data_IF_450051530180
#
_entry.id   IF_450051530180
#
_cell.length_a   1.000
_cell.length_b   1.000
_cell.length_c   1.000
_cell.angle_alpha   90.00
_cell.angle_beta   90.00
_cell.angle_gamma   90.00
#
_symmetry.space_group_name_H-M   'P 1'
#
loop_
_entity.id
_entity.type
_entity.pdbx_description
1 polymer ?
#
# COMPACT_ATOMS: atom_id res chain seq x y z
N UNK A 1 -5.45 -1.48 16.81
CA UNK A 1 -5.76 -0.34 17.33
C UNK A 1 -7.03 0.12 16.03
N UNK A 2 -8.01 1.08 16.34
CA UNK A 2 -8.77 1.50 14.99
C UNK A 2 -8.43 2.21 14.23
N UNK A 3 -7.62 3.07 14.21
CA UNK A 3 -6.96 3.85 13.11
C UNK A 3 -6.22 3.10 12.30
N UNK A 4 -5.78 2.02 12.64
CA UNK A 4 -4.46 1.26 12.01
C UNK A 4 -5.93 0.12 10.80
N UNK A 5 -6.85 0.05 11.30
CA UNK A 5 -7.78 -0.59 10.74
C UNK A 5 -8.70 -0.39 9.66
N UNK A 6 -9.28 1.01 10.06
CA UNK A 6 -10.20 1.39 9.49
C UNK A 6 -10.04 2.70 8.99
N UNK A 7 -10.80 2.98 7.83
CA UNK A 7 -11.22 3.88 7.05
C UNK A 7 -11.43 5.16 7.61
N UNK A 8 -10.40 6.60 7.86
CA UNK A 8 -11.12 7.41 8.40
C UNK A 8 -11.83 8.72 7.95
N UNK A 9 -11.16 8.56 6.58
CA UNK A 9 -11.93 9.62 5.42
C UNK A 9 -11.47 11.03 5.56
N UNK A 10 -10.98 11.55 6.96
CA UNK A 10 -10.37 12.74 7.44
C UNK A 10 -9.11 13.12 7.44
N UNK A 11 -8.20 14.40 7.55
CA UNK A 11 -6.87 14.50 7.68
C UNK A 11 -6.19 13.82 8.53
N UNK A 12 -5.90 12.69 8.81
CA UNK A 12 -5.70 12.41 9.93
C UNK A 12 -4.61 10.67 9.52
N UNK A 13 -3.21 10.32 9.97
CA UNK A 13 -2.38 9.04 9.38
C UNK A 13 -1.84 8.68 10.63
N UNK A 14 -2.12 7.28 10.92
CA UNK A 14 -1.51 6.27 11.89
C UNK A 14 0.09 6.33 11.04
N UNK A 15 0.88 6.56 12.32
CA UNK A 15 2.26 6.19 12.03
C UNK A 15 2.54 4.98 12.82
N UNK A 16 3.26 4.11 12.49
CA UNK A 16 3.39 2.59 12.51
C UNK A 16 4.91 2.11 12.56
N UNK A 17 5.83 1.76 13.65
CA UNK A 17 6.92 1.30 13.49
C UNK A 17 6.81 -0.09 12.97
N UNK A 18 7.76 -0.61 12.21
CA UNK A 18 7.96 -1.72 11.92
C UNK A 18 9.80 -1.91 12.48
N UNK A 19 9.89 -3.33 12.80
CA UNK A 19 11.31 -3.82 13.33
C UNK A 19 12.35 -3.53 12.12
N UNK A 20 11.64 -3.96 10.34
CA UNK A 20 12.48 -4.13 9.15
C UNK A 20 11.80 -4.04 8.61
N UNK A 21 12.50 -4.04 7.14
CA UNK A 21 11.25 -4.28 6.04
C UNK A 21 10.59 -5.68 5.49
N UNK A 22 10.68 -6.67 6.18
CA UNK A 22 9.62 -7.37 5.58
C UNK A 22 8.36 -7.30 7.07
N UNK A 23 8.55 -7.15 8.43
CA UNK A 23 7.96 -6.60 9.29
C UNK A 23 6.68 -5.54 8.53
N UNK A 24 7.65 -4.43 7.86
CA UNK A 24 6.54 -3.71 7.47
C UNK A 24 5.83 -4.01 6.20
N UNK A 25 6.46 -5.45 5.57
CA UNK A 25 4.82 -5.79 4.50
C UNK A 25 4.09 -6.59 4.80
N UNK A 26 4.13 -7.46 6.15
CA UNK A 26 3.50 -8.17 7.15
C UNK A 26 2.21 -6.93 7.22
N UNK A 27 2.86 -5.88 8.24
CA UNK A 27 2.01 -4.72 8.76
C UNK A 27 1.17 -4.77 7.23
N UNK A 28 1.78 -4.05 6.40
CA UNK A 28 1.05 -3.65 5.23
C UNK A 28 -0.07 -4.21 5.05
N UNK A 29 0.05 -5.75 4.86
CA UNK A 29 -0.64 -6.87 3.64
C UNK A 29 -1.83 -7.07 5.11
N UNK A 30 -1.42 -7.00 6.62
CA UNK A 30 -2.55 -7.42 7.62
C UNK A 30 -3.68 -6.49 7.15
N UNK A 31 -4.52 -6.26 6.31
CA UNK A 31 -5.28 -5.30 6.22
C UNK A 31 -6.63 -5.88 5.05
N UNK A 32 -7.49 -5.74 5.50
CA UNK A 32 -8.99 -5.99 4.81
C UNK A 32 -8.75 -5.26 3.44
N UNK A 33 -8.25 -4.54 3.25
CA UNK A 33 -8.42 -3.47 2.05
C UNK A 33 -7.04 -3.63 1.56
N UNK A 34 -7.24 -3.13 0.15
CA UNK A 34 -5.87 -2.95 -0.92
C UNK A 34 -6.53 -2.25 -2.07
N UNK A 35 -6.33 -0.84 -1.89
CA UNK A 35 -6.21 -0.44 -2.94
C UNK A 35 -5.29 0.42 -3.55
N UNK A 36 -4.60 0.95 -2.60
CA UNK A 36 -3.14 1.26 -3.24
C UNK A 36 -1.84 1.15 -2.06
N UNK A 37 0.01 1.19 -2.40
CA UNK A 37 0.27 1.13 -1.72
C UNK A 37 1.86 2.57 -2.25
N UNK A 38 2.62 2.69 -1.64
CA UNK A 38 4.01 3.35 -1.30
C UNK A 38 4.86 2.65 -0.82
N UNK A 39 5.88 2.48 -1.24
CA UNK A 39 7.20 2.26 -1.23
C UNK A 39 8.41 3.05 -1.07
N UNK A 40 8.94 3.53 -0.03
CA UNK A 40 9.75 4.43 -0.02
C UNK A 40 11.53 3.92 0.29
N UNK A 41 12.33 3.76 -0.75
CA UNK A 41 13.68 3.30 -0.20
C UNK A 41 14.87 3.82 -1.35
N UNK A 42 15.67 4.02 -0.77
CA UNK A 42 16.91 3.92 -1.83
C UNK A 42 17.33 2.82 -2.35
N UNK A 43 16.98 1.59 -2.11
CA UNK A 43 17.77 0.70 -2.80
C UNK A 43 16.05 -0.42 -3.58
N UNK A 44 16.63 0.25 -4.66
CA UNK A 44 16.00 -0.20 -6.43
C UNK A 44 15.33 -1.72 -6.46
N UNK A 45 16.32 -3.17 -5.94
CA UNK A 45 16.15 -4.53 -5.37
C UNK A 45 14.90 -4.19 -4.54
N UNK A 46 14.95 -4.30 -3.54
CA UNK A 46 14.03 -3.95 -2.23
C UNK A 46 12.78 -3.44 -3.06
N UNK A 47 12.83 -2.25 -3.28
CA UNK A 47 11.89 -1.67 -3.67
C UNK A 47 11.09 -2.88 -4.75
N UNK A 48 11.30 -3.07 -5.79
CA UNK A 48 10.89 -4.26 -7.06
C UNK A 48 10.50 -5.63 -6.06
N UNK A 49 11.19 -5.77 -4.61
CA UNK A 49 10.81 -7.13 -4.45
C UNK A 49 9.36 -6.77 -3.12
N UNK A 50 9.35 -5.83 -2.76
CA UNK A 50 8.15 -5.06 -1.69
C UNK A 50 7.46 -4.86 -2.74
N UNK A 51 7.43 -4.49 -3.83
CA UNK A 51 6.19 -4.21 -4.89
C UNK A 51 5.62 -5.28 -5.42
N UNK A 52 6.32 -6.49 -5.44
CA UNK A 52 6.04 -7.58 -5.93
C UNK A 52 5.06 -8.76 -4.92
N UNK A 53 5.31 -8.06 -3.56
CA UNK A 53 4.49 -8.54 -2.76
C UNK A 53 3.65 -7.87 -2.13
N UNK A 54 3.38 -6.94 -2.18
CA UNK A 54 2.29 -6.04 -1.31
C UNK A 54 0.91 -6.29 -2.28
N UNK A 55 -0.09 -7.23 -1.42
CA UNK A 55 -1.41 -6.90 -1.58
C UNK A 55 -2.50 -6.06 -2.16
N UNK A 56 -1.85 -4.99 -3.21
CA UNK A 56 -3.23 -3.79 -3.62
C UNK A 56 -2.91 -3.64 -4.89
N UNK A 57 -3.78 -3.00 -5.15
CA UNK A 57 -4.11 -2.92 -6.96
C UNK A 57 -3.10 -2.14 -7.70
N UNK A 58 -2.70 -1.33 -7.04
CA UNK A 58 -1.45 -0.34 -7.10
C UNK A 58 -0.03 0.10 -6.62
N UNK A 59 0.88 -0.27 -6.97
CA UNK A 59 1.83 0.24 -5.71
C UNK A 59 2.62 0.78 -6.56
N UNK A 60 3.19 2.23 -5.87
CA UNK A 60 3.94 3.46 -6.16
C UNK A 60 5.10 3.47 -5.53
N UNK A 61 6.48 3.55 -6.57
CA UNK A 61 7.67 3.91 -5.78
C UNK A 61 8.27 5.29 -5.66
N UNK A 62 8.41 5.94 -4.69
CA UNK A 62 8.89 7.65 -4.40
C UNK A 62 8.07 8.32 -4.92
N UNK A 63 6.36 8.03 -4.77
CA UNK A 63 5.57 9.13 -5.32
C UNK A 63 4.28 8.54 -4.65
N UNK A 64 3.20 9.57 -4.80
CA UNK A 64 1.54 9.17 -3.86
C UNK A 64 0.80 8.49 -5.41
N UNK A 65 -0.12 8.04 -4.75
CA UNK A 65 -1.39 7.40 -5.24
C UNK A 65 -1.70 8.12 -6.58
N UNK A 66 -1.55 8.04 -7.65
CA UNK A 66 -1.78 9.15 -8.74
C UNK A 66 -2.48 7.91 -9.79
N UNK A 67 -3.42 8.92 -10.73
CA UNK A 67 -4.21 8.23 -11.77
C UNK A 67 -4.11 8.51 -13.17
N UNK A 68 -3.11 7.59 -14.07
CA UNK A 68 -3.43 7.94 -15.55
C UNK A 68 -4.57 7.16 -16.18
N UNK A 69 -4.94 7.75 -17.20
CA UNK A 69 -6.05 7.08 -17.92
C UNK A 69 -5.78 5.64 -18.90
N UNK A 70 -4.69 5.72 -18.89
CA UNK A 70 -3.77 4.65 -19.88
C UNK A 70 -3.39 3.46 -18.75
N UNK A 71 -3.34 3.78 -17.43
CA UNK A 71 -2.89 2.33 -16.79
C UNK A 71 -4.14 2.04 -15.61
N UNK A 72 -4.46 0.58 -15.95
CA UNK A 72 -4.89 0.13 -14.99
C UNK A 72 -5.38 0.98 -13.50
N UNK A 73 -6.26 1.18 -13.12
CA UNK A 73 -6.54 1.55 -11.54
C UNK A 73 -7.63 0.62 -10.74
N UNK A 74 -7.38 0.65 -9.44
CA UNK A 74 -7.86 0.11 -8.06
C UNK A 74 -8.16 -1.02 -7.44
N UNK A 75 -8.85 -1.15 -6.69
CA UNK A 75 -8.03 -2.27 -5.48
C UNK A 75 -8.81 -3.56 -5.24
N UNK A 76 -7.84 -4.37 -4.37
CA UNK A 76 -8.25 -5.30 -3.84
C UNK A 76 -8.83 -6.02 -2.96
N UNK A 77 -9.00 -7.06 -2.19
CA UNK A 77 -9.49 -7.94 -1.75
C UNK A 77 -11.40 -6.54 -1.07
N UNK A 78 -11.36 -6.08 0.24
CA UNK A 78 -12.50 -5.19 0.54
C UNK A 78 -12.58 -3.99 -0.47
N UNK A 79 -11.40 -3.66 -0.98
CA UNK A 79 -11.12 -2.17 -2.30
C UNK A 79 -11.80 -2.70 -3.51
N UNK A 80 -12.71 -3.46 -3.65
CA UNK A 80 -13.17 -4.29 -4.90
C UNK A 80 -12.70 -4.83 -6.09
N UNK A 81 -13.49 -4.81 -7.01
CA UNK A 81 -12.74 -5.91 -7.99
C UNK A 81 -13.40 -5.12 -9.81
N UNK A 82 -12.46 -6.04 -10.68
CA UNK A 82 -12.17 -5.47 -12.34
C UNK A 82 -11.26 -4.68 -11.91
N UNK A 83 -10.62 -3.86 -13.50
CA UNK A 83 -9.86 -3.44 -14.02
C UNK A 83 -10.38 -2.85 -15.42
#
# INVERSE_FOLDING_TARGET
MTSFKQKLFGPVASIITARDAAHALELANDSEFGLASTVYTRNVELAHKLAGELETGGVFIHGYCATDPRVTFGGVKKSGFGR
#
